data_IF_108316238265
#
_entry.id   IF_108316238265
#
_cell.length_a   1.000
_cell.length_b   1.000
_cell.length_c   1.000
_cell.angle_alpha   90.00
_cell.angle_beta   90.00
_cell.angle_gamma   90.00
#
_symmetry.space_group_name_H-M   'P 1'
#
loop_
_entity.id
_entity.type
_entity.pdbx_description
1 polymer ?
#
# COMPACT_ATOMS: atom_id res chain seq x y z
N UNK A 1 10.44 12.02 -22.20
CA UNK A 1 10.00 11.11 -22.98
C UNK A 1 8.23 11.29 -23.04
N UNK A 2 7.41 11.22 -23.39
CA UNK A 2 6.16 11.72 -23.57
C UNK A 2 5.30 10.00 -22.95
N UNK A 3 5.70 8.76 -23.55
CA UNK A 3 5.51 7.86 -22.71
C UNK A 3 5.57 7.67 -21.32
N UNK A 4 6.60 8.14 -20.93
CA UNK A 4 7.17 8.05 -19.81
C UNK A 4 6.29 9.19 -18.65
N UNK A 5 6.00 10.28 -19.20
CA UNK A 5 5.54 11.17 -18.36
C UNK A 5 3.77 10.87 -18.03
N UNK A 6 3.19 10.08 -19.18
CA UNK A 6 1.88 9.52 -19.34
C UNK A 6 1.75 8.59 -18.02
N UNK A 7 2.91 7.45 -17.83
CA UNK A 7 2.57 6.54 -17.27
C UNK A 7 2.70 7.38 -15.56
N UNK A 8 3.86 7.80 -16.38
CA UNK A 8 3.70 8.86 -13.97
C UNK A 8 2.83 9.42 -13.08
N UNK A 9 1.94 10.12 -14.50
CA UNK A 9 0.62 10.67 -14.75
C UNK A 9 -0.44 9.94 -14.24
N UNK A 10 -0.12 8.08 -14.79
CA UNK A 10 -1.32 7.49 -14.56
C UNK A 10 -1.06 6.59 -13.73
N UNK A 11 -0.01 6.72 -13.23
CA UNK A 11 0.90 5.78 -11.84
C UNK A 11 0.23 6.66 -10.48
N UNK A 12 0.28 8.32 -10.77
CA UNK A 12 -0.05 9.22 -9.56
C UNK A 12 -1.92 8.92 -9.43
N UNK A 13 -2.53 8.89 -11.03
CA UNK A 13 -3.71 9.04 -10.52
C UNK A 13 -4.68 7.29 -10.43
N UNK A 14 -3.78 6.03 -10.21
CA UNK A 14 -4.50 5.21 -9.70
C UNK A 14 -4.28 5.20 -8.41
N UNK A 15 -2.89 5.41 -8.01
CA UNK A 15 -2.70 5.27 -6.49
C UNK A 15 -3.20 6.21 -5.95
N UNK A 16 -3.32 7.41 -6.26
CA UNK A 16 -4.18 8.39 -5.19
C UNK A 16 -5.43 8.03 -5.45
N UNK A 17 -6.12 7.53 -6.41
CA UNK A 17 -7.71 6.81 -6.55
C UNK A 17 -7.82 5.81 -5.01
N UNK A 18 -6.65 4.66 -5.49
CA UNK A 18 -6.58 3.60 -4.20
C UNK A 18 -6.85 3.96 -2.78
N UNK A 19 -5.72 5.47 -2.74
CA UNK A 19 -5.70 5.77 -1.21
C UNK A 19 -6.77 6.78 -0.91
N UNK A 20 -7.34 7.12 -1.77
CA UNK A 20 -8.26 8.11 -1.35
C UNK A 20 -9.61 7.61 -0.97
N UNK A 21 -9.78 6.32 -2.11
CA UNK A 21 -10.76 5.35 -1.95
C UNK A 21 -10.94 4.62 -0.81
N UNK A 22 -9.70 3.92 0.06
CA UNK A 22 -9.43 3.05 0.99
C UNK A 22 -9.77 4.04 2.07
N UNK A 23 -9.19 5.09 2.35
CA UNK A 23 -9.07 6.12 3.79
C UNK A 23 -10.68 6.75 3.96
N UNK A 24 -11.28 6.70 2.53
CA UNK A 24 -12.60 7.15 2.71
C UNK A 24 -13.60 6.21 3.26
N UNK A 25 -13.38 5.00 2.48
CA UNK A 25 -14.34 3.33 2.56
C UNK A 25 -13.85 2.81 4.67
N UNK A 26 -13.03 2.67 4.87
CA UNK A 26 -11.98 2.78 6.11
C UNK A 26 -12.71 3.31 7.27
N UNK A 27 -13.02 5.23 6.76
CA UNK A 27 -13.06 6.25 7.76
C UNK A 27 -14.55 5.33 8.48
N UNK A 28 -15.43 5.32 7.02
CA UNK A 28 -16.91 5.31 6.88
C UNK A 28 -16.75 4.22 7.69
N UNK A 29 -16.82 2.97 7.16
CA UNK A 29 -16.76 1.81 7.99
C UNK A 29 -16.38 1.72 9.67
N UNK A 30 -15.42 2.35 10.16
CA UNK A 30 -14.70 2.68 11.80
C UNK A 30 -16.10 3.27 12.04
N UNK A 31 -16.53 4.18 11.52
CA UNK A 31 -17.61 4.94 12.24
C UNK A 31 -18.99 4.30 12.60
N UNK A 32 -19.57 3.54 11.39
CA UNK A 32 -20.66 2.62 11.67
C UNK A 32 -20.40 1.54 11.60
N UNK A 33 -19.90 0.65 11.56
CA UNK A 33 -19.37 -0.87 12.06
C UNK A 33 -17.70 -0.97 11.98
N UNK A 34 -17.52 -0.75 13.20
CA UNK A 34 -15.96 -1.20 13.50
C UNK A 34 -15.58 -2.38 13.70
N UNK A 35 -14.37 -2.35 13.22
CA UNK A 35 -13.47 -3.30 12.78
C UNK A 35 -13.51 -5.04 13.86
N UNK A 36 -13.61 -4.51 15.48
CA UNK A 36 -13.58 -5.44 16.51
C UNK A 36 -14.63 -6.00 16.37
N UNK A 37 -16.10 -5.07 15.98
CA UNK A 37 -17.29 -6.11 15.32
C UNK A 37 -17.66 -7.19 14.65
N UNK A 38 -16.70 -7.10 13.33
CA UNK A 38 -16.81 -8.10 12.59
C UNK A 38 -15.69 -9.49 13.13
N UNK A 39 -15.47 -9.14 13.76
CA UNK A 39 -14.85 -10.32 14.35
C UNK A 39 -14.87 -11.79 13.88
N UNK A 40 -16.56 -12.15 14.37
CA UNK A 40 -17.20 -13.13 14.09
C UNK A 40 -17.09 -13.87 12.50
N UNK A 41 -17.35 -12.54 11.89
CA UNK A 41 -16.77 -12.62 10.23
C UNK A 41 -15.92 -13.05 9.41
N UNK A 42 -14.86 -13.22 10.08
CA UNK A 42 -13.57 -13.39 9.84
C UNK A 42 -13.03 -14.69 10.62
N UNK A 43 -13.99 -15.73 11.06
CA UNK A 43 -13.51 -17.12 11.58
C UNK A 43 -14.09 -18.09 10.64
N UNK A 44 -12.99 -19.26 10.94
CA UNK A 44 -13.74 -20.22 10.30
C UNK A 44 -14.76 -20.82 10.18
N UNK A 45 -15.80 -20.53 11.04
CA UNK A 45 -17.39 -21.08 11.56
C UNK A 45 -17.76 -20.05 10.67
N UNK A 46 -17.69 -18.62 10.34
CA UNK A 46 -18.10 -17.83 9.97
C UNK A 46 -18.29 -18.14 8.63
N UNK A 47 -17.02 -17.15 8.06
CA UNK A 47 -16.76 -17.43 6.73
C UNK A 47 -15.34 -18.09 6.07
N UNK A 48 -15.59 -18.68 6.06
CA UNK A 48 -14.40 -19.83 5.60
C UNK A 48 -13.59 -18.65 4.30
N UNK A 49 -14.24 -18.36 2.95
CA UNK A 49 -13.41 -17.53 2.26
C UNK A 49 -13.27 -15.77 2.54
N UNK A 50 -13.80 -15.39 3.54
CA UNK A 50 -13.55 -14.52 4.12
C UNK A 50 -11.81 -14.48 4.54
N UNK A 51 -11.94 -15.92 5.32
CA UNK A 51 -10.36 -15.66 5.86
C UNK A 51 -9.81 -16.10 5.14
N UNK A 52 -9.76 -16.80 3.77
CA UNK A 52 -8.78 -17.10 2.76
C UNK A 52 -8.36 -15.92 1.85
N UNK A 53 -8.93 -14.86 1.83
CA UNK A 53 -8.79 -13.46 1.56
C UNK A 53 -8.49 -12.56 2.32
N UNK A 54 -8.71 -12.83 3.77
CA UNK A 54 -7.63 -12.22 4.29
C UNK A 54 -6.01 -12.80 4.85
N UNK A 55 -5.94 -14.12 4.19
CA UNK A 55 -4.45 -14.28 3.94
C UNK A 55 -3.79 -13.94 2.50
N UNK A 56 -4.83 -14.17 2.01
CA UNK A 56 -4.47 -13.40 0.50
C UNK A 56 -4.38 -11.99 0.45
N UNK A 57 -4.68 -11.15 0.98
CA UNK A 57 -4.54 -9.88 1.35
C UNK A 57 -2.87 -9.69 2.28
N UNK A 58 -3.00 -10.11 3.19
CA UNK A 58 -1.55 -10.23 4.30
C UNK A 58 -0.42 -10.83 2.91
N UNK A 59 -0.30 -11.99 2.64
CA UNK A 59 0.74 -12.06 1.87
C UNK A 59 1.19 -11.47 0.38
N UNK A 60 -0.09 -10.79 -0.07
CA UNK A 60 0.31 -9.62 -0.56
C UNK A 60 1.18 -8.50 0.21
N UNK A 61 0.44 -8.18 1.17
CA UNK A 61 1.37 -6.76 1.94
C UNK A 61 2.69 -7.49 2.21
N UNK A 62 2.79 -9.27 2.73
CA UNK A 62 4.29 -9.02 2.74
C UNK A 62 5.17 -9.02 1.18
N UNK A 63 4.65 -9.35 0.19
CA UNK A 63 5.30 -9.22 -1.07
C UNK A 63 5.64 -7.96 -1.29
N UNK A 64 4.87 -7.02 -0.83
CA UNK A 64 5.16 -5.46 -1.36
C UNK A 64 6.00 -4.73 0.10
N UNK A 65 6.17 -5.90 1.39
CA UNK A 65 7.24 -5.41 1.94
C UNK A 65 8.68 -5.64 1.63
N UNK A 66 8.62 -6.45 0.97
CA UNK A 66 9.93 -7.00 0.36
C UNK A 66 10.40 -6.18 -0.37
N UNK A 67 9.97 -5.38 -1.53
CA UNK A 67 9.98 -4.06 -2.26
C UNK A 67 10.60 -3.03 -1.53
N UNK A 68 9.63 -2.64 -0.21
CA UNK A 68 9.84 -1.53 0.62
C UNK A 68 11.49 -1.84 1.18
N UNK A 69 11.85 -3.26 1.76
CA UNK A 69 12.64 -3.42 1.95
C UNK A 69 14.12 -3.07 0.76
N UNK A 70 13.77 -3.24 0.01
CA UNK A 70 14.62 -3.00 -1.32
C UNK A 70 14.97 -1.81 -1.44
N UNK A 71 14.14 -1.05 -1.29
CA UNK A 71 13.80 0.61 -1.00
C UNK A 71 14.48 1.64 -0.15
N UNK A 72 14.44 1.10 1.12
CA UNK A 72 14.89 1.83 1.88
C UNK A 72 15.65 0.83 2.76
N UNK A 73 16.91 2.20 3.03
CA UNK A 73 17.89 1.77 3.83
C UNK A 73 18.46 1.50 4.93
N UNK A 74 17.07 2.44 6.10
CA UNK A 74 17.17 2.24 7.51
C UNK A 74 16.45 1.40 8.25
N UNK A 75 16.80 0.63 8.57
CA UNK A 75 16.18 -0.58 9.85
C UNK A 75 14.89 0.26 10.50
N UNK A 76 15.03 1.78 11.01
CA UNK A 76 14.13 2.50 11.24
C UNK A 76 13.00 2.54 10.85
N UNK A 77 13.05 2.75 9.20
CA UNK A 77 12.20 3.09 8.28
C UNK A 77 11.49 1.70 7.54
N UNK A 78 11.75 0.43 7.72
CA UNK A 78 11.60 -0.68 7.10
C UNK A 78 11.06 -1.22 8.27
N UNK A 79 11.01 -1.23 9.99
CA UNK A 79 10.02 -1.00 10.77
C UNK A 79 8.75 -0.66 10.80
N UNK A 80 9.30 0.87 10.39
CA UNK A 80 8.06 1.88 10.29
C UNK A 80 7.04 0.88 9.58
N UNK A 81 7.24 1.03 8.32
CA UNK A 81 6.79 0.66 6.88
C UNK A 81 6.28 -0.74 6.95
N UNK A 82 6.53 -1.58 7.65
CA UNK A 82 5.95 -3.10 7.78
C UNK A 82 5.24 -2.99 8.78
N UNK A 83 4.89 -1.99 9.72
CA UNK A 83 3.74 -1.81 10.60
C UNK A 83 2.76 -1.63 10.10
N UNK A 84 3.19 0.13 9.57
CA UNK A 84 1.50 0.50 8.79
C UNK A 84 1.12 -0.25 7.63
N UNK A 85 1.87 -0.76 6.85
CA UNK A 85 1.49 -1.75 6.02
C UNK A 85 0.62 -3.02 6.56
N UNK A 86 1.08 -3.48 7.74
CA UNK A 86 0.78 -4.93 8.20
C UNK A 86 -1.31 -4.16 9.09
N UNK A 87 -1.22 -2.62 9.60
CA UNK A 87 -2.04 -2.03 10.04
C UNK A 87 -2.80 -1.48 9.28
N UNK A 88 -2.69 -0.88 8.01
CA UNK A 88 -3.63 0.18 6.69
C UNK A 88 -3.46 -0.51 5.98
N UNK A 89 -2.79 -1.55 5.69
CA UNK A 89 -3.00 -2.70 4.06
C UNK A 89 -2.75 -1.47 2.76
N UNK A 90 -3.67 -1.36 2.43
CA UNK A 90 -3.72 -0.39 1.24
C UNK A 90 -3.18 1.21 1.24
N UNK A 91 -4.10 1.32 2.11
CA UNK A 91 -3.70 2.56 2.64
C UNK A 91 -2.13 2.89 2.85
N UNK A 92 -1.12 2.46 3.18
CA UNK A 92 -0.08 2.39 3.51
C UNK A 92 0.50 2.17 2.34
N UNK A 93 0.44 1.25 1.66
CA UNK A 93 0.83 0.64 0.27
C UNK A 93 0.67 2.09 -0.71
N UNK A 94 -0.62 2.32 -1.33
CA UNK A 94 -0.77 3.23 -1.89
C UNK A 94 -0.40 4.74 -1.50
N UNK A 95 -0.07 4.91 -0.44
CA UNK A 95 0.78 5.86 -0.14
C UNK A 95 1.97 5.86 -0.12
N UNK A 96 2.41 5.05 0.01
CA UNK A 96 3.98 5.08 -0.19
C UNK A 96 4.39 4.88 -1.77
N UNK A 97 4.07 4.31 -2.19
CA UNK A 97 4.03 4.44 -3.72
C UNK A 97 4.15 6.10 -4.30
N UNK A 98 2.75 6.62 -3.90
CA UNK A 98 2.76 8.45 -3.98
C UNK A 98 3.60 9.01 -3.46
N UNK A 99 4.64 8.74 -2.82
CA UNK A 99 5.28 9.16 -1.66
C UNK A 99 6.98 8.84 -2.43
N UNK A 100 7.02 7.72 -3.11
CA UNK A 100 8.15 7.35 -3.92
C UNK A 100 8.04 8.28 -5.24
N UNK A 101 6.42 7.96 -5.99
CA UNK A 101 6.69 8.85 -7.28
C UNK A 101 6.62 10.70 -6.63
N UNK A 102 6.45 10.78 -6.10
CA UNK A 102 6.37 12.50 -5.98
C UNK A 102 8.02 12.67 -5.74
N UNK A 103 9.14 11.62 -5.21
CA UNK A 103 10.23 12.30 -4.99
C UNK A 103 11.09 11.74 -6.22
N UNK A 104 10.34 11.12 -7.24
CA UNK A 104 10.92 11.45 -8.27
C UNK A 104 11.06 12.20 -9.37
N UNK A 105 12.47 13.13 -9.98
CA UNK A 105 12.82 14.20 -10.25
C UNK A 105 12.24 13.84 -12.11
N UNK A 106 11.36 15.04 -12.06
CA UNK A 106 11.15 14.93 -13.94
C UNK A 106 11.78 13.89 -14.74
N UNK A 107 13.38 14.35 -14.68
CA UNK A 107 14.19 14.00 -15.61
C UNK A 107 15.03 12.72 -15.07
N UNK A 108 14.13 11.80 -13.89
CA UNK A 108 14.80 10.41 -13.41
C UNK A 108 13.79 9.57 -14.14
N UNK A 109 14.41 8.38 -14.78
CA UNK A 109 13.55 7.35 -15.33
C UNK A 109 12.93 7.14 -13.94
N UNK A 110 11.51 6.62 -15.08
CA UNK A 110 10.53 5.67 -13.85
C UNK A 110 11.30 4.50 -13.57
N UNK A 111 12.04 3.44 -14.26
CA UNK A 111 12.35 2.84 -13.36
C UNK A 111 12.92 2.69 -12.13
N UNK A 112 13.49 4.06 -11.31
CA UNK A 112 14.45 4.37 -10.35
C UNK A 112 13.08 4.11 -8.98
N UNK A 113 11.95 4.14 -9.72
CA UNK A 113 10.60 3.83 -8.37
C UNK A 113 11.16 2.40 -7.82
N UNK A 114 11.89 1.28 -8.38
CA UNK A 114 11.57 0.38 -8.02
C UNK A 114 13.36 0.27 -7.13
N UNK A 115 13.94 0.86 -7.86
CA UNK A 115 15.31 1.12 -7.02
C UNK A 115 15.57 1.97 -5.84
N UNK A 116 16.49 1.36 -5.36
CA UNK A 116 17.29 2.11 -3.44
C UNK A 116 17.88 3.61 -4.49
N UNK A 117 17.09 4.50 -3.72
CA UNK A 117 17.44 6.24 -4.12
C UNK A 117 19.38 6.07 -3.94
N UNK A 118 19.70 6.49 -5.16
CA UNK A 118 21.43 6.67 -4.43
C UNK A 118 21.76 7.98 -4.03
N UNK A 119 22.70 8.27 -2.87
CA UNK A 119 22.80 9.29 -2.30
C UNK A 119 24.29 9.66 -2.29
#
# INVERSE_FOLDING_TARGET
MEGTKIMRLLLKAIFSAIFVWMVSMTTYLSLHKPLWQAGSEFSWAGSPWAVATLFDAYFGFLTFFVWVCFKERGLAAKVLWFLLIMALGNIAMSGYVLIQLFRLEPEEPLSNLLLRRAE
#
